data_IF_068492470750
#
_entry.id   IF_068492470750
#
_cell.length_a   1.000
_cell.length_b   1.000
_cell.length_c   1.000
_cell.angle_alpha   90.00
_cell.angle_beta   90.00
_cell.angle_gamma   90.00
#
_symmetry.space_group_name_H-M   'P 1'
#
loop_
_entity.id
_entity.type
_entity.pdbx_description
1 polymer ?
#
# COMPACT_ATOMS: atom_id res chain seq x y z
N UNK A 1 44.39 11.22 41.19
CA UNK A 1 42.90 11.25 40.92
C UNK A 1 43.36 12.87 40.37
N UNK A 2 44.60 13.87 40.53
CA UNK A 2 44.00 15.00 39.47
C UNK A 2 44.61 14.75 38.20
N UNK A 3 45.73 13.51 37.86
CA UNK A 3 45.95 13.43 36.66
C UNK A 3 44.85 12.63 35.94
N UNK A 4 44.47 11.43 36.56
CA UNK A 4 43.43 10.66 35.56
C UNK A 4 41.71 11.47 35.12
N UNK A 5 41.84 12.64 35.91
CA UNK A 5 40.88 13.76 35.48
C UNK A 5 41.40 14.68 34.28
N UNK A 6 42.62 14.86 34.48
CA UNK A 6 42.76 15.57 33.20
C UNK A 6 43.14 14.57 31.95
N UNK A 7 43.43 13.58 32.40
CA UNK A 7 42.93 12.65 31.03
C UNK A 7 41.78 12.39 30.48
N UNK A 8 40.82 12.16 31.40
CA UNK A 8 39.45 12.45 30.75
C UNK A 8 38.89 12.85 30.31
N UNK A 9 39.39 14.60 30.42
CA UNK A 9 39.27 15.67 29.91
C UNK A 9 40.12 15.79 28.83
N UNK A 10 40.82 15.33 28.00
CA UNK A 10 41.54 15.50 26.82
C UNK A 10 41.14 14.06 26.27
N UNK A 11 40.51 13.28 26.76
CA UNK A 11 40.01 12.42 25.65
C UNK A 11 38.93 12.91 25.11
N UNK A 12 37.86 13.30 26.27
CA UNK A 12 36.68 13.95 25.60
C UNK A 12 36.63 15.12 24.60
N UNK A 13 37.47 16.06 25.05
CA UNK A 13 38.21 16.96 24.15
C UNK A 13 38.27 16.60 22.49
N UNK A 14 39.56 14.89 22.32
CA UNK A 14 39.71 14.42 21.16
C UNK A 14 38.55 13.96 20.68
N UNK A 15 37.09 13.45 21.39
CA UNK A 15 36.07 12.70 21.03
C UNK A 15 35.26 13.79 19.82
N UNK A 16 35.21 15.17 20.46
CA UNK A 16 34.36 16.24 19.97
C UNK A 16 34.89 16.67 18.69
N UNK A 17 36.29 16.47 18.79
CA UNK A 17 36.80 16.77 17.45
C UNK A 17 37.05 15.99 16.20
N UNK A 18 36.32 14.96 16.28
CA UNK A 18 36.36 13.94 15.01
C UNK A 18 34.99 14.37 14.15
N UNK A 19 34.13 15.25 14.68
CA UNK A 19 32.77 15.67 13.65
C UNK A 19 33.13 16.63 12.52
N UNK A 20 34.15 17.26 12.96
CA UNK A 20 35.12 18.20 11.68
C UNK A 20 36.10 17.72 10.77
N UNK A 21 36.23 17.02 10.77
CA UNK A 21 37.44 16.35 10.00
C UNK A 21 36.60 16.02 8.10
N UNK A 22 35.40 15.72 8.34
CA UNK A 22 34.53 14.76 7.62
C UNK A 22 33.59 16.27 6.93
N UNK A 23 34.04 17.32 6.55
CA UNK A 23 33.29 18.83 5.83
C UNK A 23 34.35 18.79 4.88
N UNK A 24 34.86 17.76 3.70
CA UNK A 24 35.32 18.31 2.15
C UNK A 24 34.00 18.78 1.75
N UNK A 25 33.73 20.30 1.77
CA UNK A 25 33.32 21.06 0.95
C UNK A 25 33.55 20.52 -0.32
N UNK A 26 32.70 19.45 -1.13
CA UNK A 26 33.08 19.10 -2.34
C UNK A 26 32.20 20.14 -3.49
N UNK A 27 33.62 20.99 -3.74
CA UNK A 27 33.41 22.02 -4.72
C UNK A 27 33.00 21.61 -6.50
N UNK A 28 32.27 21.37 -6.32
CA UNK A 28 31.93 20.35 -7.71
C UNK A 28 31.68 21.64 -8.61
N UNK A 29 32.68 21.15 -9.71
CA UNK A 29 32.89 21.75 -10.72
C UNK A 29 32.19 22.49 -11.42
N UNK A 30 32.05 23.87 -12.07
CA UNK A 30 31.14 24.50 -13.24
C UNK A 30 30.62 23.89 -13.71
N UNK A 31 29.82 22.99 -13.97
CA UNK A 31 29.53 22.34 -14.74
C UNK A 31 28.18 22.53 -15.74
N UNK A 32 28.17 22.75 -17.05
CA UNK A 32 27.19 23.36 -18.06
C UNK A 32 25.23 22.60 -17.99
N UNK A 33 24.84 23.09 -17.33
CA UNK A 33 23.46 22.64 -17.30
C UNK A 33 23.11 21.51 -17.88
N UNK A 34 23.10 22.04 -19.60
CA UNK A 34 23.42 21.03 -20.50
C UNK A 34 24.09 18.99 -20.19
N UNK A 35 25.03 19.64 -20.02
CA UNK A 35 25.93 18.83 -19.71
C UNK A 35 25.73 17.77 -17.88
N UNK A 36 25.14 18.36 -17.47
CA UNK A 36 24.87 17.90 -15.98
C UNK A 36 23.07 17.10 -16.00
N UNK A 37 22.35 17.77 -17.01
CA UNK A 37 21.31 16.91 -17.18
C UNK A 37 21.68 16.07 -18.21
N UNK A 38 22.45 15.55 -19.05
CA UNK A 38 22.96 14.20 -19.38
C UNK A 38 23.42 13.44 -18.82
N UNK A 39 24.48 14.03 -18.10
CA UNK A 39 24.61 13.05 -17.25
C UNK A 39 23.78 12.24 -16.12
N UNK A 40 23.35 12.95 -15.49
CA UNK A 40 21.66 12.40 -14.81
C UNK A 40 20.50 11.73 -15.22
N UNK A 41 20.83 12.02 -16.90
CA UNK A 41 20.00 11.03 -17.36
C UNK A 41 20.93 9.64 -17.83
N UNK A 42 22.17 10.00 -18.29
CA UNK A 42 22.82 8.51 -18.43
C UNK A 42 23.19 7.47 -17.05
N UNK A 43 23.27 8.48 -16.03
CA UNK A 43 23.17 7.57 -14.55
C UNK A 43 21.63 6.72 -14.42
N UNK A 44 20.31 7.41 -14.57
CA UNK A 44 19.45 6.11 -14.83
C UNK A 44 19.19 5.23 -15.85
N UNK A 45 19.68 5.15 -16.84
CA UNK A 45 19.65 5.06 -18.07
C UNK A 45 20.88 3.21 -17.38
N UNK A 46 21.87 3.30 -16.62
CA UNK A 46 22.71 2.71 -15.94
C UNK A 46 21.93 2.27 -14.80
N UNK A 47 20.83 2.67 -14.37
CA UNK A 47 20.55 2.01 -12.80
C UNK A 47 20.90 2.66 -12.07
N UNK A 48 21.75 3.85 -11.53
CA UNK A 48 22.23 4.36 -10.81
C UNK A 48 21.62 5.35 -10.37
N UNK A 49 20.11 5.57 -9.87
CA UNK A 49 19.73 6.38 -8.90
C UNK A 49 20.29 7.07 -7.87
N UNK A 50 21.10 6.58 -7.75
CA UNK A 50 21.64 7.68 -6.17
C UNK A 50 22.54 8.36 -6.90
N UNK A 51 23.44 8.44 -7.78
CA UNK A 51 24.25 9.23 -8.80
C UNK A 51 23.52 10.16 -9.46
N UNK A 52 21.70 9.39 -10.16
CA UNK A 52 21.12 10.79 -10.70
C UNK A 52 20.55 11.72 -9.77
N UNK A 53 19.78 11.40 -8.55
CA UNK A 53 19.21 11.99 -7.83
C UNK A 53 20.48 12.92 -7.22
N UNK A 54 21.89 12.83 -6.86
CA UNK A 54 23.03 13.62 -6.75
C UNK A 54 22.69 14.92 -7.79
N UNK A 55 22.86 14.23 -9.25
CA UNK A 55 23.29 15.20 -10.35
C UNK A 55 21.64 16.17 -10.39
N UNK A 56 20.23 15.41 -10.45
CA UNK A 56 19.54 16.28 -10.42
C UNK A 56 19.39 17.47 -9.63
N UNK A 57 19.74 17.06 -8.21
CA UNK A 57 19.41 17.63 -7.20
C UNK A 57 20.41 18.75 -7.31
N UNK A 58 21.72 18.85 -7.93
CA UNK A 58 22.12 19.64 -7.98
C UNK A 58 22.17 20.74 -8.82
N UNK A 59 21.38 20.19 -10.04
CA UNK A 59 20.89 20.84 -11.45
C UNK A 59 19.94 22.04 -10.89
N UNK A 60 18.53 21.13 -9.88
CA UNK A 60 17.67 22.39 -9.19
C UNK A 60 17.97 23.29 -8.85
N UNK A 61 19.38 22.78 -7.49
CA UNK A 61 19.76 24.05 -6.87
C UNK A 61 20.97 24.97 -7.91
N UNK A 62 21.46 24.79 -8.51
CA UNK A 62 21.96 25.58 -9.58
C UNK A 62 21.19 26.63 -10.57
N UNK A 63 20.68 25.70 -11.14
CA UNK A 63 19.41 26.23 -11.88
C UNK A 63 17.92 26.28 -12.30
N UNK A 64 17.66 26.96 -11.36
CA UNK A 64 16.84 26.61 -10.39
C UNK A 64 15.40 26.83 -11.54
N UNK A 65 15.88 28.28 -12.94
CA UNK A 65 14.83 28.26 -13.45
C UNK A 65 15.35 28.24 -15.13
N UNK A 66 16.69 27.03 -15.06
CA UNK A 66 16.98 26.39 -16.45
C UNK A 66 16.12 26.12 -17.66
N UNK A 67 16.70 25.76 -18.98
CA UNK A 67 15.79 25.08 -19.30
C UNK A 67 15.38 23.56 -19.00
N UNK A 68 16.14 23.06 -18.70
CA UNK A 68 15.17 21.70 -17.82
C UNK A 68 14.91 21.53 -16.51
N UNK A 69 14.88 22.80 -16.03
CA UNK A 69 13.97 22.77 -14.35
C UNK A 69 12.85 21.89 -14.23
N UNK A 70 11.99 22.57 -14.55
CA UNK A 70 10.77 21.50 -14.82
C UNK A 70 11.35 19.78 -15.31
N UNK A 71 11.13 19.62 -15.79
CA UNK A 71 11.57 18.01 -16.56
C UNK A 71 12.82 17.24 -15.19
N UNK A 72 13.54 18.36 -14.46
CA UNK A 72 14.79 17.76 -13.85
C UNK A 72 13.77 17.57 -11.97
N UNK A 73 12.83 18.38 -12.46
CA UNK A 73 11.64 17.81 -11.13
C UNK A 73 10.84 16.92 -11.14
N UNK A 74 10.42 16.67 -12.27
CA UNK A 74 9.88 15.66 -13.11
C UNK A 74 10.80 14.01 -12.73
N UNK A 75 12.01 13.89 -13.23
CA UNK A 75 12.90 13.07 -13.44
C UNK A 75 13.24 12.43 -11.60
N UNK A 76 13.05 14.06 -10.91
CA UNK A 76 13.62 13.33 -9.61
C UNK A 76 12.73 12.48 -9.15
N UNK A 77 11.55 12.55 -8.90
CA UNK A 77 10.25 12.18 -8.63
C UNK A 77 9.99 10.71 -9.07
N UNK A 78 10.49 10.58 -10.12
CA UNK A 78 10.74 8.81 -10.85
C UNK A 78 12.07 8.14 -10.52
N UNK A 79 13.38 8.94 -9.89
CA UNK A 79 14.63 8.82 -9.20
C UNK A 79 14.23 8.08 -7.90
N UNK A 80 13.74 8.90 -7.11
CA UNK A 80 13.37 8.85 -6.08
C UNK A 80 12.57 7.43 -5.93
N UNK A 81 11.36 7.20 -7.02
CA UNK A 81 10.37 6.30 -6.66
C UNK A 81 11.14 5.17 -7.29
N UNK A 82 12.31 4.50 -8.24
CA UNK A 82 13.00 3.41 -8.48
C UNK A 82 14.10 3.56 -7.69
N UNK A 83 14.69 4.57 -6.98
CA UNK A 83 15.82 3.82 -5.41
C UNK A 83 15.14 3.92 -4.22
N UNK A 84 13.87 3.23 -4.28
CA UNK A 84 12.64 2.91 -3.41
C UNK A 84 13.00 3.84 -2.08
N UNK A 85 12.96 5.18 -2.34
CA UNK A 85 13.02 6.01 -1.69
C UNK A 85 11.12 7.12 -1.44
N UNK A 86 10.19 6.47 -0.97
CA UNK A 86 9.05 6.45 -0.96
C UNK A 86 8.52 7.80 -0.67
N UNK A 87 9.00 8.50 0.54
CA UNK A 87 8.73 9.72 1.87
C UNK A 87 9.42 10.82 0.45
N UNK A 88 10.77 10.66 -0.34
CA UNK A 88 11.26 11.55 -1.02
C UNK A 88 10.54 11.54 -2.71
N UNK A 89 9.95 10.41 -2.72
CA UNK A 89 9.29 10.66 -4.38
C UNK A 89 8.11 11.41 -4.29
N UNK A 90 7.34 11.60 -3.54
CA UNK A 90 6.02 11.80 -2.85
C UNK A 90 5.95 13.41 -2.23
N UNK A 91 7.59 13.29 -1.64
CA UNK A 91 7.51 15.05 -1.10
C UNK A 91 7.46 15.52 -2.69
N UNK A 92 8.71 15.25 -3.80
CA UNK A 92 9.02 15.64 -4.54
C UNK A 92 7.85 15.95 -5.76
N UNK A 93 6.88 15.04 -5.98
CA UNK A 93 5.76 15.12 -6.40
C UNK A 93 4.76 16.12 -5.97
N UNK A 94 4.47 15.93 -4.22
CA UNK A 94 3.82 17.28 -3.85
C UNK A 94 4.19 18.83 -4.30
N UNK A 95 5.88 18.75 -4.88
CA UNK A 95 6.31 19.98 -4.87
C UNK A 95 6.06 20.32 -6.62
N UNK A 96 6.50 19.61 -6.65
CA UNK A 96 5.55 19.55 -8.78
C UNK A 96 4.47 20.00 -8.97
N UNK A 97 3.53 19.58 -8.62
CA UNK A 97 2.02 19.67 -8.16
C UNK A 97 1.94 21.05 -7.66
N UNK A 98 2.15 21.32 -7.14
CA UNK A 98 1.76 22.69 -6.62
C UNK A 98 2.65 23.97 -7.32
N UNK A 99 3.42 23.86 -7.43
CA UNK A 99 4.53 24.78 -8.40
C UNK A 99 3.99 24.59 -9.63
N UNK A 100 4.00 23.39 -10.59
CA UNK A 100 3.36 23.91 -12.01
C UNK A 100 2.40 22.93 -12.28
N UNK A 101 1.11 23.54 -11.78
CA UNK A 101 -0.12 23.30 -11.81
C UNK A 101 -0.85 23.27 -13.45
N UNK A 102 -0.47 23.25 -14.18
CA UNK A 102 -0.37 23.62 -15.80
C UNK A 102 0.04 22.77 -16.53
N UNK A 103 1.10 22.14 -16.20
CA UNK A 103 2.49 21.34 -16.87
C UNK A 103 1.75 20.51 -17.77
N UNK A 104 2.31 19.77 -19.19
CA UNK A 104 1.58 19.35 -20.13
C UNK A 104 1.42 17.41 -18.89
N UNK A 105 2.63 17.03 -18.22
CA UNK A 105 2.63 16.19 -18.11
C UNK A 105 2.69 16.15 -16.51
N UNK A 106 1.88 16.67 -15.79
CA UNK A 106 1.43 16.83 -14.65
C UNK A 106 0.60 15.60 -13.76
N UNK A 107 -0.35 14.67 -14.99
CA UNK A 107 -0.53 13.35 -15.28
C UNK A 107 0.44 12.59 -14.62
N UNK A 108 1.60 12.71 -15.22
CA UNK A 108 2.65 11.57 -14.99
C UNK A 108 2.96 11.91 -13.53
N UNK A 109 3.21 13.04 -12.67
CA UNK A 109 3.40 13.15 -11.05
C UNK A 109 2.33 12.91 -10.64
N UNK A 110 0.93 13.32 -10.54
CA UNK A 110 -0.30 12.19 -9.85
C UNK A 110 -0.06 10.97 -9.81
N UNK A 111 0.59 10.08 -10.69
CA UNK A 111 0.60 8.77 -11.27
C UNK A 111 1.99 8.42 -10.52
N UNK A 112 2.76 9.16 -10.73
CA UNK A 112 4.47 8.57 -9.56
C UNK A 112 3.70 8.78 -8.30
N UNK A 113 3.20 9.72 -7.90
CA UNK A 113 3.22 9.72 -6.46
C UNK A 113 2.13 8.45 -6.16
N UNK A 114 0.78 8.10 -6.29
CA UNK A 114 0.08 7.46 -6.28
C UNK A 114 1.06 5.64 -6.42
N UNK A 115 1.86 5.28 -7.33
CA UNK A 115 2.59 4.38 -7.73
C UNK A 115 3.74 4.34 -6.81
N UNK A 116 4.31 4.94 -6.29
CA UNK A 116 4.85 5.01 -4.86
C UNK A 116 4.70 4.68 -3.34
N UNK A 117 3.48 5.40 -2.99
CA UNK A 117 2.70 4.95 -2.20
C UNK A 117 1.95 3.67 -2.82
N UNK A 118 1.15 3.29 -3.85
CA UNK A 118 1.63 1.58 -3.87
C UNK A 118 2.49 0.64 -3.77
N UNK A 119 3.27 0.80 -4.01
CA UNK A 119 4.51 0.00 -4.10
C UNK A 119 4.81 0.10 -2.35
N UNK A 120 4.92 1.00 -1.84
CA UNK A 120 5.10 1.43 -0.35
C UNK A 120 4.60 0.03 0.23
N UNK A 121 2.95 0.03 -0.50
CA UNK A 121 1.74 -0.93 0.83
C UNK A 121 2.78 -2.46 0.15
N UNK A 122 2.32 -2.56 -1.33
CA UNK A 122 2.89 -3.66 -1.68
C UNK A 122 4.71 -4.38 -1.46
N UNK A 123 4.69 -4.83 -0.22
CA UNK A 123 5.86 -5.41 -0.29
C UNK A 123 6.41 -6.66 -0.80
N UNK A 124 7.48 -6.82 -1.68
CA UNK A 124 8.09 -7.76 -2.54
C UNK A 124 7.79 -8.73 -2.07
N UNK A 125 7.86 -8.73 -0.43
CA UNK A 125 7.89 -9.99 0.57
C UNK A 125 6.50 -10.89 0.32
N UNK A 126 5.43 -10.24 0.54
CA UNK A 126 3.74 -10.30 0.50
C UNK A 126 3.53 -11.25 -0.99
N UNK A 127 4.45 -11.33 -1.74
CA UNK A 127 4.27 -12.03 -3.11
C UNK A 127 4.42 -13.41 -3.20
N UNK A 128 5.66 -13.87 -1.59
CA UNK A 128 6.34 -14.73 -1.54
C UNK A 128 5.98 -15.56 -0.04
N UNK A 129 5.50 -14.90 0.53
CA UNK A 129 4.60 -15.31 2.24
C UNK A 129 3.63 -14.96 2.03
N UNK A 130 2.60 -15.83 2.60
CA UNK A 130 0.86 -15.69 2.90
C UNK A 130 0.90 -14.83 4.32
N UNK A 131 1.13 -13.69 3.78
CA UNK A 131 1.31 -12.43 5.06
C UNK A 131 -0.41 -11.61 4.85
N UNK A 132 -1.19 -11.67 5.40
CA UNK A 132 -2.29 -11.25 5.19
C UNK A 132 -2.29 -9.54 5.80
N UNK A 133 -2.35 -9.03 4.21
CA UNK A 133 -2.31 -7.75 3.82
C UNK A 133 -2.87 -6.82 4.97
N UNK A 134 -4.56 -7.08 5.19
CA UNK A 134 -5.43 -6.89 5.84
C UNK A 134 -5.29 -6.31 7.53
N UNK A 135 -3.74 -6.81 7.77
CA UNK A 135 -3.56 -6.94 9.12
C UNK A 135 -2.21 -5.47 9.51
N UNK A 136 -1.85 -5.11 7.91
CA UNK A 136 -1.17 -3.81 8.66
C UNK A 136 -1.91 -2.44 8.07
N UNK A 137 -1.04 -1.45 8.51
CA UNK A 137 -2.24 -0.18 8.36
C UNK A 137 -2.30 0.18 6.61
N UNK A 138 -2.92 1.01 6.71
CA UNK A 138 -3.59 1.28 5.40
C UNK A 138 -3.43 2.53 4.87
N UNK A 139 -2.66 3.33 5.65
CA UNK A 139 -2.31 4.43 5.29
C UNK A 139 -1.75 4.73 4.27
N UNK A 140 -0.62 3.94 3.26
CA UNK A 140 -0.07 4.10 1.97
C UNK A 140 -0.81 3.51 1.19
N UNK A 141 -2.02 2.84 1.14
CA UNK A 141 -3.03 2.10 0.25
C UNK A 141 -4.24 3.28 -0.06
N UNK A 142 -4.62 4.35 1.06
CA UNK A 142 -5.65 5.13 1.45
C UNK A 142 -4.76 6.18 0.23
N UNK A 143 -3.33 6.82 0.60
CA UNK A 143 -3.09 7.82 0.17
C UNK A 143 -2.84 7.84 -1.59
N UNK A 144 -2.45 6.50 -1.79
CA UNK A 144 -2.42 5.98 -3.45
C UNK A 144 -3.72 5.58 -3.99
N UNK A 145 -4.89 5.62 -3.28
CA UNK A 145 -6.13 5.31 -4.25
C UNK A 145 -6.56 6.61 -4.02
N UNK A 146 -5.83 7.96 -3.60
CA UNK A 146 -6.42 9.29 -3.28
C UNK A 146 -5.68 9.77 -4.49
N UNK A 147 -4.83 9.83 -4.75
CA UNK A 147 -3.97 10.24 -5.27
C UNK A 147 -4.21 9.75 -7.45
N UNK A 148 -4.29 8.05 -7.30
CA UNK A 148 -5.12 7.66 -8.45
C UNK A 148 -6.48 8.01 -8.59
N UNK A 149 -7.22 8.81 -7.64
CA UNK A 149 -8.85 8.98 -8.34
C UNK A 149 -7.88 10.46 -8.49
N UNK A 150 -7.59 11.11 -7.91
CA UNK A 150 -7.32 12.71 -8.75
C UNK A 150 -6.74 12.03 -10.05
N UNK A 151 -6.16 11.95 -10.34
CA UNK A 151 -5.56 11.29 -11.89
C UNK A 151 -6.65 11.30 -12.82
N UNK A 152 -7.51 10.25 -12.29
CA UNK A 152 -8.60 9.84 -13.09
C UNK A 152 -9.85 10.80 -13.23
N UNK A 153 -10.13 11.34 -11.89
CA UNK A 153 -11.02 12.79 -12.00
C UNK A 153 -10.61 13.76 -12.75
N UNK A 154 -9.45 14.17 -12.67
CA UNK A 154 -8.93 15.41 -13.23
C UNK A 154 -8.40 15.35 -14.47
N UNK A 155 -7.78 14.12 -15.03
CA UNK A 155 -6.97 13.82 -16.61
C UNK A 155 -7.68 12.38 -16.85
N UNK A 156 -8.45 11.84 -17.29
CA UNK A 156 -9.35 10.81 -17.30
C UNK A 156 -8.64 10.70 -19.26
N UNK A 157 -8.12 11.45 -19.81
CA UNK A 157 -7.94 11.15 -21.15
C UNK A 157 -5.97 10.70 -21.34
N UNK A 158 -5.42 11.11 -19.91
CA UNK A 158 -4.30 10.68 -19.41
C UNK A 158 -3.72 9.17 -19.94
N UNK A 159 -2.56 9.00 -20.62
CA UNK A 159 -1.88 7.26 -20.65
C UNK A 159 -2.05 6.51 -19.76
N UNK A 160 -1.86 7.34 -18.39
CA UNK A 160 -1.65 6.48 -16.96
C UNK A 160 -3.51 6.53 -16.34
N UNK A 161 -4.01 6.57 -16.92
CA UNK A 161 -6.08 6.48 -16.25
C UNK A 161 -5.85 4.96 -16.20
N UNK A 162 -6.31 4.59 -17.33
CA UNK A 162 -6.32 3.17 -17.42
C UNK A 162 -5.66 1.90 -16.23
N UNK A 163 -4.63 2.04 -16.11
CA UNK A 163 -3.43 1.65 -15.14
C UNK A 163 -3.94 2.17 -13.87
N UNK A 164 -4.02 3.40 -13.56
CA UNK A 164 -4.35 4.07 -11.94
C UNK A 164 -6.07 3.55 -12.08
N UNK A 165 -7.08 3.28 -12.81
CA UNK A 165 -8.28 2.54 -12.15
C UNK A 165 -8.07 0.95 -11.98
N UNK A 166 -7.28 0.16 -12.33
CA UNK A 166 -6.96 -1.10 -12.22
C UNK A 166 -6.58 -1.16 -11.06
N UNK A 167 -5.53 -0.38 -9.92
CA UNK A 167 -5.13 -0.37 -9.64
C UNK A 167 -6.32 0.38 -8.18
N UNK A 168 -6.87 1.39 -8.90
CA UNK A 168 -7.83 1.96 -7.60
C UNK A 168 -8.96 0.99 -7.03
N UNK A 169 -9.36 -0.32 -8.59
CA UNK A 169 -9.98 -1.48 -7.99
C UNK A 169 -9.51 -2.34 -7.14
N UNK A 170 -8.07 -2.54 -6.89
CA UNK A 170 -7.52 -3.47 -6.54
C UNK A 170 -7.61 -3.14 -5.04
N UNK A 171 -7.06 -1.73 -4.49
CA UNK A 171 -7.05 -1.01 -3.40
C UNK A 171 -8.02 -0.81 -2.70
N UNK A 172 -9.98 -0.53 -3.20
CA UNK A 172 -10.48 -0.70 -3.00
C UNK A 172 -11.25 -1.70 -2.13
N UNK A 173 -10.95 -2.96 -2.89
CA UNK A 173 -10.75 -4.04 -2.60
C UNK A 173 -10.33 -4.43 -1.41
N UNK A 174 -8.99 -4.17 -1.50
CA UNK A 174 -7.74 -4.56 -0.19
C UNK A 174 -8.51 -3.26 1.47
N UNK A 175 -8.89 -2.54 0.82
CA UNK A 175 -9.60 -1.29 2.29
C UNK A 175 -10.55 -1.82 2.52
N UNK A 176 -11.72 -2.38 1.50
CA UNK A 176 -12.58 -3.19 1.78
C UNK A 176 -12.82 -4.10 2.81
N UNK A 177 -11.56 -5.45 2.60
CA UNK A 177 -10.97 -6.27 3.14
C UNK A 177 -10.94 -5.67 4.49
N UNK A 178 -9.88 -5.04 4.35
CA UNK A 178 -9.49 -4.09 5.74
C UNK A 178 -10.41 -4.04 7.03
N UNK A 179 -11.36 -3.46 6.25
CA UNK A 179 -12.35 -2.57 7.20
C UNK A 179 -13.15 -3.88 7.61
N UNK A 180 -13.64 -5.14 7.07
CA UNK A 180 -14.12 -5.97 7.65
C UNK A 180 -13.22 -7.11 8.47
N UNK A 181 -11.84 -7.22 8.25
CA UNK A 181 -10.77 -7.54 9.11
C UNK A 181 -10.73 -6.92 10.75
N UNK A 182 -11.17 -5.53 10.71
CA UNK A 182 -11.20 -5.03 12.07
C UNK A 182 -12.58 -4.96 12.80
N UNK A 183 -13.80 -5.33 11.63
CA UNK A 183 -15.22 -5.43 12.33
C UNK A 183 -14.82 -6.84 13.00
N UNK A 184 -14.70 -7.58 12.13
CA UNK A 184 -14.37 -8.92 12.83
C UNK A 184 -13.87 -9.34 14.35
N UNK A 185 -12.70 -8.43 14.08
CA UNK A 185 -11.49 -7.84 15.52
C UNK A 185 -12.56 -7.18 16.14
N UNK A 186 -13.58 -6.65 16.30
CA UNK A 186 -14.46 -5.76 17.49
C UNK A 186 -15.73 -6.91 17.61
N UNK A 187 -16.20 -7.70 17.15
CA UNK A 187 -16.80 -8.67 17.31
C UNK A 187 -16.36 -9.65 18.27
N UNK A 188 -14.79 -10.19 18.26
CA UNK A 188 -14.10 -11.16 18.97
C UNK A 188 -13.89 -10.30 20.27
N UNK A 189 -14.46 -8.79 20.33
CA UNK A 189 -14.04 -8.30 21.75
C UNK A 189 -15.90 -8.05 21.97
N UNK A 190 -16.33 -8.41 21.49
CA UNK A 190 -17.70 -7.36 21.90
C UNK A 190 -18.55 -6.40 21.52
N UNK A 191 -17.55 -5.72 21.11
CA UNK A 191 -17.94 -4.11 20.52
C UNK A 191 -18.99 -4.18 19.55
N UNK A 192 -19.61 -4.61 19.65
CA UNK A 192 -20.56 -4.92 18.22
C UNK A 192 -21.48 -3.61 17.98
N UNK A 193 -20.93 -2.85 18.40
CA UNK A 193 -21.04 -1.24 17.52
C UNK A 193 -20.46 -0.68 16.57
N UNK A 194 -19.17 -0.87 17.07
CA UNK A 194 -17.89 -0.66 16.50
C UNK A 194 -18.09 -1.81 15.32
N UNK A 195 -18.20 -2.89 15.37
CA UNK A 195 -18.47 -3.57 14.09
C UNK A 195 -19.15 -3.19 13.05
N UNK A 196 -20.93 -3.06 13.77
CA UNK A 196 -21.80 -2.77 12.84
C UNK A 196 -21.56 -1.46 12.03
N UNK A 197 -20.58 -0.63 12.69
CA UNK A 197 -20.13 0.84 11.93
C UNK A 197 -19.25 0.52 10.83
N UNK A 198 -18.15 -0.61 11.34
CA UNK A 198 -17.15 -0.72 10.37
C UNK A 198 -18.13 -1.75 9.16
N UNK A 199 -19.14 -2.79 8.86
CA UNK A 199 -19.48 -3.07 8.04
C UNK A 199 -20.18 -2.19 7.11
N UNK A 200 -21.11 -1.20 7.97
CA UNK A 200 -22.24 -0.17 6.93
C UNK A 200 -21.11 0.75 6.57
N UNK A 201 -19.84 0.76 6.96
CA UNK A 201 -18.80 1.90 6.15
C UNK A 201 -18.43 1.32 4.83
N UNK A 202 -18.41 -0.07 4.71
CA UNK A 202 -17.92 -0.61 3.22
C UNK A 202 -19.19 -0.95 2.55
N UNK A 203 -20.11 -0.84 3.35
CA UNK A 203 -21.93 -0.49 2.54
C UNK A 203 -21.90 0.64 1.90
N UNK A 204 -21.27 1.80 2.55
CA UNK A 204 -22.02 2.94 1.77
C UNK A 204 -20.85 3.38 1.06
N UNK A 205 -19.45 3.22 1.34
CA UNK A 205 -18.56 3.47 0.37
C UNK A 205 -17.93 2.71 -0.26
N UNK A 206 -18.10 1.35 -0.37
CA UNK A 206 -16.78 0.26 -0.28
C UNK A 206 -17.83 -0.70 -1.45
N UNK A 207 -18.82 -0.34 -2.24
CA UNK A 207 -19.71 -1.09 -2.91
C UNK A 207 -19.00 -2.11 -4.01
N UNK A 208 -19.44 -2.81 -4.67
CA UNK A 208 -18.90 -3.74 -5.47
C UNK A 208 -17.67 -4.26 -5.66
N UNK A 209 -17.41 -4.19 -4.11
CA UNK A 209 -16.28 -5.07 -3.67
C UNK A 209 -16.28 -6.08 -3.28
N UNK A 210 -15.58 -7.70 -3.09
CA UNK A 210 -15.47 -9.15 -3.02
C UNK A 210 -15.95 -8.99 -1.57
N UNK A 211 -15.42 -7.70 -0.49
CA UNK A 211 -15.91 -7.87 0.90
C UNK A 211 -17.14 -7.30 1.41
N UNK A 212 -18.19 -6.92 0.33
CA UNK A 212 -19.64 -6.72 0.28
C UNK A 212 -20.28 -8.00 1.12
N UNK A 213 -20.08 -8.58 0.97
CA UNK A 213 -21.20 -9.80 1.92
C UNK A 213 -20.39 -10.10 2.94
N UNK A 214 -19.18 -10.25 3.08
CA UNK A 214 -18.59 -10.07 4.66
C UNK A 214 -18.95 -9.27 5.16
N UNK A 215 -19.06 -7.93 4.86
CA UNK A 215 -19.38 -6.73 5.92
C UNK A 215 -20.58 -7.17 6.31
N UNK A 216 -22.16 -7.07 5.44
CA UNK A 216 -23.35 -7.41 5.87
C UNK A 216 -23.20 -8.73 6.73
N UNK A 217 -22.44 -9.61 6.63
CA UNK A 217 -22.43 -10.75 7.42
C UNK A 217 -22.37 -10.11 8.76
N UNK A 218 -20.90 -9.39 8.90
CA UNK A 218 -20.53 -9.12 10.09
C UNK A 218 -21.51 -7.83 10.74
N UNK A 219 -22.66 -7.19 9.65
CA UNK A 219 -23.28 -6.17 10.54
C UNK A 219 -24.96 -7.23 10.95
N UNK A 220 -24.60 -8.45 10.32
CA UNK A 220 -25.95 -9.38 10.75
C UNK A 220 -25.74 -9.68 12.37
N UNK A 221 -24.08 -10.37 12.31
CA UNK A 221 -23.85 -11.10 13.77
C UNK A 221 -23.95 -9.68 14.83
N UNK A 222 -23.28 -8.42 14.54
CA UNK A 222 -23.40 -7.02 15.04
C UNK A 222 -24.52 -7.02 16.18
N UNK A 223 -25.71 -6.41 14.81
CA UNK A 223 -27.30 -6.65 15.36
C UNK A 223 -27.97 -7.91 16.13
N UNK A 224 -27.74 -9.03 15.82
CA UNK A 224 -28.24 -9.68 16.62
C UNK A 224 -27.75 -9.64 17.96
N UNK A 225 -26.54 -9.54 18.55
CA UNK A 225 -26.45 -8.91 19.44
C UNK A 225 -26.21 -8.29 19.88
N UNK A 226 -26.54 -7.14 19.78
CA UNK A 226 -27.36 -6.00 19.78
C UNK A 226 -28.64 -5.84 20.44
N UNK A 227 -29.27 -6.69 20.18
CA UNK A 227 -30.73 -7.51 20.09
C UNK A 227 -31.29 -6.43 18.97
N UNK A 228 -31.36 -5.97 18.22
CA UNK A 228 -32.09 -5.34 17.17
C UNK A 228 -32.07 -6.49 15.93
N UNK A 229 -33.07 -6.85 16.03
CA UNK A 229 -33.57 -7.84 15.50
C UNK A 229 -34.05 -7.70 13.95
N UNK A 230 -34.91 -6.64 13.81
CA UNK A 230 -35.43 -5.85 12.53
C UNK A 230 -34.62 -5.34 11.57
N UNK A 231 -33.14 -5.14 12.35
CA UNK A 231 -32.01 -4.52 11.69
C UNK A 231 -31.16 -5.58 11.21
N UNK A 232 -31.44 -6.77 12.08
CA UNK A 232 -30.58 -8.08 11.28
C UNK A 232 -31.37 -8.79 10.31
N UNK A 233 -32.49 -9.09 10.50
CA UNK A 233 -33.81 -9.22 9.47
C UNK A 233 -33.68 -8.52 8.12
N UNK A 234 -33.22 -7.07 8.32
CA UNK A 234 -33.32 -6.53 7.01
C UNK A 234 -32.43 -6.63 6.15
N UNK A 235 -31.01 -6.58 7.31
CA UNK A 235 -28.98 -6.91 6.55
C UNK A 235 -29.43 -8.20 5.96
N UNK A 236 -29.73 -9.27 6.52
CA UNK A 236 -29.81 -10.28 6.38
C UNK A 236 -31.05 -10.82 4.82
N UNK A 237 -31.94 -10.00 4.84
CA UNK A 237 -32.65 -10.08 3.66
C UNK A 237 -31.70 -9.60 2.19
N UNK A 238 -30.93 -8.55 2.41
CA UNK A 238 -30.35 -7.89 1.22
C UNK A 238 -29.15 -8.81 1.26
N UNK A 239 -28.73 -9.56 2.24
CA UNK A 239 -27.82 -10.60 2.02
C UNK A 239 -28.13 -12.05 1.05
N UNK A 240 -28.99 -12.22 1.50
CA UNK A 240 -29.92 -13.73 0.83
C UNK A 240 -29.81 -13.17 -0.62
N UNK A 241 -30.64 -11.92 -0.71
CA UNK A 241 -30.85 -11.74 -1.80
C UNK A 241 -30.02 -11.36 -3.43
N UNK A 242 -29.01 -10.63 -2.79
CA UNK A 242 -27.87 -10.41 -4.01
C UNK A 242 -26.83 -11.43 -3.31
N UNK A 243 -26.67 -12.25 -2.64
CA UNK A 243 -25.34 -13.35 -2.30
C UNK A 243 -26.04 -14.37 -1.37
N UNK A 244 -27.02 -15.09 -2.49
CA UNK A 244 -27.94 -16.74 -2.05
C UNK A 244 -26.72 -17.59 -1.77
N UNK A 245 -25.82 -17.61 -2.55
CA UNK A 245 -24.90 -18.66 -2.16
C UNK A 245 -23.81 -18.70 -0.71
N UNK A 246 -23.88 -17.25 -0.06
CA UNK A 246 -22.82 -16.74 0.27
C UNK A 246 -22.84 -17.44 1.98
N UNK A 247 -22.14 -18.60 2.50
CA UNK A 247 -21.86 -19.09 3.72
C UNK A 247 -20.66 -18.09 4.52
N UNK A 248 -21.72 -17.53 5.70
CA UNK A 248 -21.22 -17.06 7.03
C UNK A 248 -20.22 -17.93 8.09
N UNK A 249 -19.43 -17.56 8.73
CA UNK A 249 -18.69 -18.48 9.58
C UNK A 249 -18.84 -17.29 10.77
N UNK A 250 -19.84 -17.43 11.87
CA UNK A 250 -19.81 -16.46 13.10
C UNK A 250 -18.41 -16.89 13.69
N UNK A 251 -18.02 -15.44 14.02
CA UNK A 251 -17.02 -14.83 15.09
C UNK A 251 -16.79 -14.69 16.27
N UNK A 252 -18.10 -14.50 16.44
CA UNK A 252 -18.05 -14.35 18.32
C UNK A 252 -18.12 -15.87 18.67
N UNK A 253 -17.23 -16.26 19.81
CA UNK A 253 -16.35 -17.31 20.44
C UNK A 253 -17.68 -17.02 22.05
N UNK A 254 -18.86 -17.65 22.22
CA UNK A 254 -19.36 -17.19 23.16
C UNK A 254 -18.22 -17.43 24.88
N UNK A 255 -18.95 -16.79 26.05
CA UNK A 255 -18.33 -17.42 26.98
C UNK A 255 -18.39 -18.57 27.09
N UNK A 256 -16.50 -19.00 27.29
CA UNK A 256 -16.49 -20.18 27.37
C UNK A 256 -16.75 -20.92 29.06
N UNK A 257 -17.67 -21.78 28.98
CA UNK A 257 -17.96 -22.32 30.39
C UNK A 257 -17.21 -22.77 30.99
N UNK A 258 -17.31 -23.40 32.63
CA UNK A 258 -16.16 -23.62 33.12
C UNK A 258 -15.87 -25.26 32.95
N UNK A 259 -16.93 -25.60 31.80
CA UNK A 259 -16.58 -26.97 31.74
C UNK A 259 -16.05 -27.34 30.50
N UNK A 260 -15.91 -26.06 29.33
CA UNK A 260 -15.29 -26.15 28.52
C UNK A 260 -13.81 -25.73 28.93
N UNK A 261 -13.46 -24.66 29.84
CA UNK A 261 -11.95 -24.54 30.19
C UNK A 261 -11.82 -26.10 31.07
N UNK A 262 -12.24 -26.48 31.72
CA UNK A 262 -11.88 -27.81 32.51
C UNK A 262 -11.82 -29.22 31.37
N UNK A 263 -12.18 -28.64 30.40
CA UNK A 263 -11.81 -29.91 29.12
C UNK A 263 -11.27 -30.02 28.20
N UNK A 264 -10.78 -28.07 28.23
CA UNK A 264 -9.18 -28.03 27.24
C UNK A 264 -10.23 -27.93 25.71
N UNK A 265 -11.69 -27.38 25.76
CA UNK A 265 -12.55 -27.44 24.20
C UNK A 265 -12.73 -29.33 24.10
N UNK A 266 -12.05 -29.89 24.64
CA UNK A 266 -12.38 -31.59 24.20
C UNK A 266 -13.96 -31.47 23.43
N UNK A 267 -14.74 -31.67 24.80
CA UNK A 267 -15.69 -32.12 24.47
C UNK A 267 -17.04 -30.53 24.57
N UNK A 268 -16.08 -29.48 24.39
CA UNK A 268 -16.96 -28.39 23.80
C UNK A 268 -18.16 -28.48 22.61
N UNK A 269 -19.35 -28.28 22.32
CA UNK A 269 -20.17 -28.41 21.10
C UNK A 269 -20.15 -27.51 19.81
N UNK A 270 -18.70 -26.31 20.54
CA UNK A 270 -18.05 -25.65 19.24
C UNK A 270 -16.73 -26.17 19.06
N UNK A 271 -16.73 -27.47 17.95
CA UNK A 271 -15.66 -27.87 17.63
C UNK A 271 -15.21 -27.14 16.52
N UNK A 272 -14.13 -26.85 16.99
CA UNK A 272 -13.47 -26.16 15.38
C UNK A 272 -13.16 -26.97 14.00
N UNK A 273 -13.26 -26.82 13.34
CA UNK A 273 -12.44 -27.44 11.93
C UNK A 273 -11.02 -27.18 12.19
N UNK A 274 -10.12 -28.16 12.04
CA UNK A 274 -8.45 -27.82 12.22
C UNK A 274 -8.76 -26.89 11.32
N UNK A 275 -7.33 -25.76 11.68
CA UNK A 275 -6.92 -24.84 11.07
C UNK A 275 -7.01 -24.73 9.85
N UNK A 276 -8.04 -24.64 9.20
CA UNK A 276 -7.61 -24.62 7.26
C UNK A 276 -6.70 -23.30 7.13
N UNK A 277 -5.44 -23.85 6.71
CA UNK A 277 -4.67 -22.99 5.95
C UNK A 277 -5.67 -22.20 5.28
N UNK A 278 -5.06 -20.65 4.89
CA UNK A 278 -6.20 -19.55 4.92
C UNK A 278 -6.17 -20.07 3.27
N UNK A 279 -7.73 -20.48 3.70
CA UNK A 279 -8.18 -20.29 2.02
C UNK A 279 -7.86 -19.38 1.36
N UNK A 280 -7.09 -19.60 0.17
CA UNK A 280 -7.31 -18.64 -0.70
C UNK A 280 -8.84 -17.92 -0.74
N UNK A 281 -9.12 -17.13 -0.69
CA UNK A 281 -10.24 -16.36 -0.99
C UNK A 281 -10.69 -15.61 -1.99
N UNK A 282 -10.33 -16.49 -3.28
CA UNK A 282 -11.01 -16.47 -4.75
C UNK A 282 -10.66 -17.73 -5.29
N UNK A 283 -11.48 -18.80 -5.53
CA UNK A 283 -11.72 -19.69 -6.39
C UNK A 283 -11.32 -18.89 -7.89
N UNK A 284 -10.46 -18.72 -8.17
CA UNK A 284 -10.09 -18.33 -9.59
C UNK A 284 -11.26 -19.32 -10.83
N UNK A 285 -11.94 -18.56 -11.64
CA UNK A 285 -11.97 -19.63 -12.31
C UNK A 285 -11.17 -20.66 -12.97
N UNK A 286 -11.53 -21.53 -13.26
CA UNK A 286 -10.70 -23.26 -13.66
C UNK A 286 -9.48 -22.46 -14.30
N UNK A 287 -8.32 -22.28 -14.20
CA UNK A 287 -7.70 -21.79 -15.08
C UNK A 287 -7.32 -23.08 -16.36
N UNK A 288 -7.10 -22.03 -17.26
CA UNK A 288 -6.69 -23.35 -18.52
C UNK A 288 -5.81 -24.43 -18.58
N UNK A 289 -5.65 -25.32 -19.10
CA UNK A 289 -4.88 -26.16 -18.39
C UNK A 289 -3.47 -26.24 -19.06
N UNK A 290 -2.71 -24.95 -18.70
CA UNK A 290 -1.57 -24.85 -19.27
C UNK A 290 -0.21 -25.70 -19.28
N UNK A 291 0.37 -25.94 -20.89
CA UNK A 291 1.30 -26.55 -21.27
C UNK A 291 2.66 -26.49 -20.29
N UNK A 292 3.51 -27.57 -20.19
CA UNK A 292 4.69 -26.88 -19.06
C UNK A 292 5.39 -26.05 -19.48
N UNK A 293 5.17 -25.65 -20.93
CA UNK A 293 6.27 -24.48 -21.66
C UNK A 293 5.99 -22.95 -21.17
N UNK A 294 4.36 -23.42 -20.82
CA UNK A 294 3.90 -22.04 -20.59
C UNK A 294 4.16 -21.46 -19.34
N UNK A 295 3.86 -22.42 -18.37
CA UNK A 295 4.43 -22.83 -16.44
C UNK A 295 5.52 -22.25 -16.56
N UNK A 296 6.85 -22.76 -17.21
CA UNK A 296 8.58 -22.21 -17.64
C UNK A 296 8.39 -20.66 -18.09
N UNK A 297 7.58 -20.66 -19.14
CA UNK A 297 8.08 -18.81 -19.36
C UNK A 297 7.05 -17.88 -18.84
N UNK A 298 6.10 -18.30 -18.09
CA UNK A 298 4.84 -17.32 -17.38
C UNK A 298 4.45 -16.42 -18.28
N UNK A 299 4.01 -17.27 -19.37
CA UNK A 299 3.28 -16.92 -20.37
C UNK A 299 3.66 -15.64 -21.29
N UNK A 300 5.11 -15.24 -21.28
CA UNK A 300 5.85 -14.73 -22.31
C UNK A 300 5.69 -14.78 -23.85
N UNK A 301 5.14 -16.07 -23.80
CA UNK A 301 5.24 -16.43 -25.50
C UNK A 301 4.08 -16.71 -26.02
N UNK A 302 2.80 -16.80 -25.29
CA UNK A 302 1.45 -17.38 -25.09
C UNK A 302 0.62 -16.02 -26.26
N UNK A 303 1.41 -15.43 -27.16
CA UNK A 303 0.43 -14.70 -28.22
C UNK A 303 1.00 -15.77 -29.48
N UNK A 304 0.57 -16.67 -30.48
CA UNK A 304 0.43 -17.04 -31.62
C UNK A 304 -0.05 -18.21 -31.44
N UNK A 305 -1.31 -18.42 -31.70
CA UNK A 305 -2.02 -19.67 -32.23
C UNK A 305 -3.63 -20.08 -31.96
N UNK A 306 -4.61 -18.56 -32.18
CA UNK A 306 -6.14 -18.76 -32.27
C UNK A 306 -6.19 -18.52 -33.45
N UNK A 307 -5.49 -18.79 -34.50
CA UNK A 307 -6.66 -18.61 -35.71
C UNK A 307 -6.58 -20.42 -36.20
#
# INVERSE_FOLDING_TARGET
>A
MRITKSLIVALFCLMTAACSWFEDLQEYPDVPEQQLYQEAMKAMEEVNYDLAIEKLQLLEARYPFGRFSEQTQLELIYAYFKNYEPEAARAAADRFIRLHPNHDNIDYAYYLKGLTAFEQDISWITQYLPIDETQRDPGAALDSFESFSTLVNRYPESQYAPDSYKRMVYLKNRLAAYEVHVARYYIQREAFVAAANRGRYVIENMQETPAVPDALAVMIEAYTHLGQQDLAADTQSVLSQNYPEYQYTPVYKGEKTLFDAATFDLFSDNKEPPVTTPVRMSQGAPEPDRSMFSKLTFGVFDDEDEK
#
